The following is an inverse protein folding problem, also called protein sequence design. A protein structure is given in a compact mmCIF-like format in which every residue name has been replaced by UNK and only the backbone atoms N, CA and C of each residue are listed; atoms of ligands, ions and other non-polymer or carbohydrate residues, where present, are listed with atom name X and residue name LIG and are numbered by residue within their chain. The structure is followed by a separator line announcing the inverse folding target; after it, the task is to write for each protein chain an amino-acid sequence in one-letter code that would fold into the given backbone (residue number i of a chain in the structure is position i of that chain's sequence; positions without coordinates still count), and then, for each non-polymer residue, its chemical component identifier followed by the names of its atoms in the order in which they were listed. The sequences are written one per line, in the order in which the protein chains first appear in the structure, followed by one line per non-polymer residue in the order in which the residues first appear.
data_IF_657627540695
#
_entry.id   IF_657627540695
#
_cell.length_a   1.000
_cell.length_b   1.000
_cell.length_c   1.000
_cell.angle_alpha   90.00
_cell.angle_beta   90.00
_cell.angle_gamma   90.00
#
_symmetry.space_group_name_H-M   'P 1'
#
loop_
_entity.id
_entity.type
_entity.pdbx_description
1 polymer ?
#
# COMPACT_ATOMS: atom_id res chain seq x y z
N UNK A 1 -12.43 41.79 -18.99
CA UNK A 1 -12.80 40.65 -18.38
C UNK A 1 -14.00 39.73 -19.05
N UNK A 2 -13.92 39.94 -20.02
CA UNK A 2 -15.27 39.04 -20.92
C UNK A 2 -14.12 38.01 -21.52
N UNK A 3 -13.40 37.45 -21.79
CA UNK A 3 -12.42 36.24 -22.66
C UNK A 3 -12.72 35.10 -22.04
N UNK A 4 -12.75 34.64 -20.74
CA UNK A 4 -12.76 33.27 -20.07
C UNK A 4 -14.55 32.88 -20.03
N UNK A 5 -15.34 33.46 -20.40
CA UNK A 5 -17.38 32.77 -20.48
C UNK A 5 -17.22 32.12 -21.53
N UNK A 6 -16.46 33.28 -22.32
CA UNK A 6 -16.59 32.55 -23.86
C UNK A 6 -16.33 31.31 -24.20
N UNK A 7 -14.85 30.80 -23.69
CA UNK A 7 -14.37 29.45 -23.78
C UNK A 7 -14.80 28.29 -23.59
N UNK A 8 -15.73 28.48 -22.05
CA UNK A 8 -16.18 27.34 -21.67
C UNK A 8 -17.54 27.31 -21.93
N UNK A 9 -18.64 27.96 -22.57
CA UNK A 9 -19.53 27.64 -23.33
C UNK A 9 -19.48 26.97 -24.65
N UNK A 10 -18.20 27.66 -25.33
CA UNK A 10 -17.83 26.83 -26.29
C UNK A 10 -17.70 25.75 -26.18
N UNK A 11 -16.97 25.07 -25.74
CA UNK A 11 -16.48 23.57 -25.04
C UNK A 11 -17.75 22.93 -24.82
N UNK A 12 -18.39 23.46 -23.60
CA UNK A 12 -19.60 22.67 -23.02
C UNK A 12 -20.74 22.54 -24.53
N UNK A 13 -20.74 23.79 -25.52
CA UNK A 13 -21.64 23.68 -26.30
C UNK A 13 -20.99 22.46 -27.81
N UNK A 14 -19.69 22.26 -27.53
CA UNK A 14 -19.17 20.85 -28.68
C UNK A 14 -19.41 19.91 -28.37
N UNK A 15 -19.24 19.55 -27.03
CA UNK A 15 -19.28 18.65 -25.96
C UNK A 15 -20.69 17.70 -26.21
N UNK A 16 -21.77 18.76 -25.70
CA UNK A 16 -23.26 18.48 -25.78
C UNK A 16 -23.81 18.38 -27.38
N UNK A 17 -23.30 18.65 -28.39
CA UNK A 17 -23.48 18.52 -29.96
C UNK A 17 -22.72 17.14 -30.26
N UNK A 18 -21.57 16.77 -29.72
CA UNK A 18 -20.93 15.16 -30.10
C UNK A 18 -21.89 14.37 -29.06
N UNK A 19 -22.14 14.51 -28.18
CA UNK A 19 -23.32 13.64 -27.01
C UNK A 19 -24.40 13.21 -27.58
N UNK A 20 -25.10 14.60 -27.73
CA UNK A 20 -26.51 14.65 -28.71
C UNK A 20 -26.44 13.87 -29.91
N UNK A 21 -25.60 13.98 -30.57
CA UNK A 21 -25.59 12.87 -31.84
C UNK A 21 -25.20 11.50 -31.74
N UNK A 22 -24.33 11.23 -30.37
CA UNK A 22 -24.52 9.42 -30.28
C UNK A 22 -25.56 9.37 -29.74
N UNK A 23 -26.32 9.38 -28.92
CA UNK A 23 -27.72 9.68 -28.34
C UNK A 23 -28.99 9.34 -29.67
N UNK A 24 -28.73 10.21 -30.40
CA UNK A 24 -29.75 10.76 -31.83
C UNK A 24 -29.41 9.04 -32.36
N UNK A 25 -28.14 8.45 -32.87
CA UNK A 25 -27.73 7.37 -33.10
C UNK A 25 -28.04 6.09 -32.75
N UNK A 26 -27.95 5.98 -31.49
CA UNK A 26 -27.84 5.06 -30.56
C UNK A 26 -29.65 4.89 -30.47
N UNK A 27 -30.70 6.06 -30.40
CA UNK A 27 -32.04 5.99 -30.38
C UNK A 27 -32.75 5.36 -32.31
N UNK A 28 -31.43 5.89 -33.13
CA UNK A 28 -31.93 5.31 -34.31
C UNK A 28 -31.64 3.92 -34.50
N UNK A 29 -30.79 3.33 -34.28
CA UNK A 29 -30.35 1.74 -33.93
C UNK A 29 -31.44 1.15 -33.20
N UNK A 30 -31.88 1.60 -31.97
CA UNK A 30 -32.66 1.12 -31.21
C UNK A 30 -34.39 0.85 -32.05
N UNK A 31 -34.25 2.16 -32.57
CA UNK A 31 -35.87 2.25 -33.42
C UNK A 31 -35.85 1.30 -34.92
N UNK A 32 -34.76 0.96 -35.51
CA UNK A 32 -33.88 0.03 -36.65
C UNK A 32 -33.87 -1.40 -36.06
N UNK A 33 -34.31 -1.51 -34.76
CA UNK A 33 -33.98 -3.02 -34.18
C UNK A 33 -35.35 -3.04 -33.85
N UNK A 34 -35.80 -2.29 -33.47
CA UNK A 34 -37.62 -2.21 -32.76
C UNK A 34 -38.62 -2.52 -33.90
N UNK A 35 -38.34 -1.66 -35.22
CA UNK A 35 -39.09 -2.18 -36.44
C UNK A 35 -38.62 -3.28 -37.39
N UNK A 36 -37.71 -3.85 -37.08
CA UNK A 36 -36.52 -5.06 -37.59
C UNK A 36 -37.84 -6.66 -36.72
N UNK A 37 -37.69 -6.30 -35.24
CA UNK A 37 -38.22 -7.35 -34.77
C UNK A 37 -39.86 -7.89 -34.62
N UNK A 38 -41.05 -6.91 -35.49
CA UNK A 38 -42.52 -7.49 -35.29
C UNK A 38 -43.07 -7.44 -33.97
N UNK A 39 -42.39 -6.38 -33.14
CA UNK A 39 -43.28 -6.29 -31.38
C UNK A 39 -44.60 -5.27 -31.65
N UNK A 40 -45.63 -5.84 -31.11
CA UNK A 40 -46.67 -5.21 -31.44
C UNK A 40 -46.45 -3.71 -30.29
N UNK A 41 -46.70 -2.34 -31.23
CA UNK A 41 -46.76 -1.57 -30.66
C UNK A 41 -47.32 -0.80 -29.13
N UNK A 42 -48.25 -1.87 -28.77
CA UNK A 42 -49.25 -1.51 -27.33
C UNK A 42 -48.11 -1.84 -26.17
N UNK A 43 -46.70 -2.76 -26.17
CA UNK A 43 -46.11 -3.27 -25.04
C UNK A 43 -44.63 -2.42 -25.41
N UNK A 44 -44.54 -1.49 -26.32
CA UNK A 44 -43.47 -0.65 -26.49
C UNK A 44 -43.71 0.73 -25.81
N UNK A 45 -44.54 0.65 -25.62
CA UNK A 45 -45.35 2.23 -24.93
C UNK A 45 -44.57 2.68 -23.69
N UNK A 46 -45.34 1.71 -22.57
CA UNK A 46 -44.41 1.77 -21.38
C UNK A 46 -42.96 1.38 -21.28
N UNK A 47 -42.46 0.46 -22.23
CA UNK A 47 -40.78 0.26 -22.09
C UNK A 47 -39.75 0.98 -22.78
N UNK A 48 -40.88 1.93 -23.38
CA UNK A 48 -39.77 3.04 -23.71
C UNK A 48 -39.87 4.12 -23.05
N UNK A 49 -40.57 4.44 -21.96
CA UNK A 49 -40.25 5.25 -20.69
C UNK A 49 -39.70 4.85 -19.95
N UNK A 50 -39.55 3.57 -19.17
CA UNK A 50 -38.50 2.68 -18.48
C UNK A 50 -36.94 3.08 -19.06
N UNK A 51 -36.97 2.55 -20.28
CA UNK A 51 -35.98 2.36 -21.57
C UNK A 51 -35.30 3.86 -21.70
N UNK A 52 -36.15 5.10 -21.95
CA UNK A 52 -36.11 6.04 -21.65
C UNK A 52 -35.82 6.46 -20.38
N UNK A 53 -36.10 6.41 -19.40
CA UNK A 53 -35.85 6.78 -18.17
C UNK A 53 -34.16 6.36 -17.55
N UNK A 54 -34.30 5.44 -18.28
CA UNK A 54 -33.04 4.35 -17.66
C UNK A 54 -31.63 4.69 -18.53
N UNK A 55 -31.78 5.56 -20.05
CA UNK A 55 -30.72 5.79 -20.48
C UNK A 55 -30.57 7.09 -20.65
N UNK A 56 -31.28 7.93 -19.67
CA UNK A 56 -31.39 9.57 -19.03
C UNK A 56 -30.37 9.37 -17.64
N UNK A 57 -30.93 8.35 -16.99
CA UNK A 57 -30.36 8.12 -15.66
C UNK A 57 -28.88 7.59 -16.37
N UNK A 58 -28.51 6.79 -17.11
CA UNK A 58 -26.97 6.70 -17.37
C UNK A 58 -26.18 7.65 -17.95
N UNK A 59 -27.19 8.47 -19.06
CA UNK A 59 -26.26 9.77 -18.98
C UNK A 59 -25.68 10.79 -18.19
N UNK A 60 -26.58 10.80 -17.09
CA UNK A 60 -26.01 11.25 -16.01
C UNK A 60 -25.05 10.94 -15.17
N UNK A 61 -25.29 9.66 -15.30
CA UNK A 61 -24.53 9.15 -13.96
C UNK A 61 -22.86 8.81 -14.88
N UNK A 62 -23.02 9.25 -16.23
CA UNK A 62 -21.59 8.63 -16.79
C UNK A 62 -21.09 10.02 -16.94
N UNK A 63 -22.14 11.06 -17.02
CA UNK A 63 -21.35 12.68 -16.81
C UNK A 63 -21.11 12.77 -15.74
N UNK A 64 -21.38 12.35 -14.46
CA UNK A 64 -21.19 12.75 -13.25
C UNK A 64 -19.85 11.93 -13.01
N UNK A 65 -20.02 10.44 -13.02
CA UNK A 65 -18.40 9.98 -12.95
C UNK A 65 -17.45 10.62 -13.95
N UNK A 66 -17.66 10.76 -15.10
CA UNK A 66 -16.79 11.49 -15.85
C UNK A 66 -16.25 13.33 -14.69
N UNK A 67 -17.12 13.50 -14.59
CA UNK A 67 -16.66 14.92 -13.46
C UNK A 67 -15.97 14.59 -12.57
N UNK A 68 -16.25 13.25 -11.72
CA UNK A 68 -15.38 13.01 -10.52
C UNK A 68 -13.92 12.30 -11.44
N UNK A 69 -13.92 11.70 -11.83
CA UNK A 69 -12.70 11.31 -12.62
C UNK A 69 -11.91 12.84 -12.83
N UNK A 70 -12.22 13.64 -13.58
CA UNK A 70 -11.56 15.07 -14.47
C UNK A 70 -11.17 15.56 -12.84
N UNK A 71 -12.07 15.95 -12.27
CA UNK A 71 -11.87 16.69 -10.73
C UNK A 71 -10.93 15.80 -9.86
N UNK A 72 -10.82 14.00 -9.83
CA UNK A 72 -9.30 13.48 -9.00
C UNK A 72 -8.46 14.01 -9.96
N UNK A 73 -7.95 13.96 -11.20
CA UNK A 73 -7.16 13.62 -12.26
C UNK A 73 -6.10 15.57 -11.28
N UNK A 74 -7.20 16.86 -12.13
CA UNK A 74 -6.86 17.74 -11.52
C UNK A 74 -6.18 17.80 -10.18
N UNK A 75 -6.38 17.30 -8.85
CA UNK A 75 -7.00 17.74 -7.39
C UNK A 75 -5.08 16.81 -7.65
N UNK A 76 -5.24 16.01 -7.89
CA UNK A 76 -3.86 14.93 -8.28
C UNK A 76 -2.50 15.81 -8.88
N UNK A 77 -2.68 16.14 -9.97
CA UNK A 77 -1.75 17.34 -10.50
C UNK A 77 -1.63 18.20 -9.60
N UNK A 78 -2.69 19.10 -9.28
CA UNK A 78 -2.33 20.52 -8.11
C UNK A 78 -1.48 19.95 -7.28
N UNK A 79 -2.03 18.95 -5.94
CA UNK A 79 -1.17 18.57 -5.10
C UNK A 79 -0.13 18.07 -5.39
N UNK A 80 0.46 17.54 -6.68
CA UNK A 80 1.88 17.07 -6.92
C UNK A 80 2.71 18.30 -7.97
N UNK A 81 1.80 19.31 -7.61
CA UNK A 81 3.05 20.70 -7.94
C UNK A 81 2.82 20.86 -10.00
N UNK A 82 1.87 19.90 -10.42
CA UNK A 82 1.85 19.73 -11.93
C UNK A 82 1.21 20.91 -12.31
N UNK A 83 0.66 20.77 -13.67
CA UNK A 83 0.26 21.80 -14.60
C UNK A 83 -0.29 21.16 -15.76
N UNK A 84 -1.59 22.33 -16.03
CA UNK A 84 -2.47 21.62 -17.05
C UNK A 84 -2.02 20.47 -18.24
N UNK A 85 -1.20 20.62 -18.52
CA UNK A 85 -0.39 19.40 -19.26
C UNK A 85 -0.04 17.61 -18.58
N UNK A 86 0.13 18.06 -17.28
CA UNK A 86 0.70 16.91 -16.59
C UNK A 86 -0.99 16.07 -16.56
N UNK A 87 -1.75 16.83 -16.21
CA UNK A 87 -3.60 16.46 -16.32
C UNK A 87 -3.68 15.06 -17.17
N UNK A 88 -3.19 15.52 -18.98
CA UNK A 88 -3.53 14.48 -19.66
C UNK A 88 -2.81 13.38 -19.87
N UNK A 89 -1.48 13.11 -19.55
CA UNK A 89 -0.01 12.27 -18.80
C UNK A 89 -0.96 11.67 -17.22
N UNK A 90 -1.31 11.87 -16.40
CA UNK A 90 -2.35 11.28 -15.64
C UNK A 90 -3.74 10.80 -16.01
N UNK A 91 -3.95 11.25 -16.94
CA UNK A 91 -5.32 10.42 -17.41
C UNK A 91 -5.29 9.27 -18.36
N UNK A 92 -4.02 9.57 -18.82
CA UNK A 92 -3.86 8.18 -20.22
C UNK A 92 -3.31 7.35 -18.93
N UNK A 93 -2.65 7.50 -18.21
CA UNK A 93 -1.69 6.78 -17.42
C UNK A 93 -3.22 5.89 -16.19
N UNK A 94 -3.96 7.15 -15.96
CA UNK A 94 -4.97 5.88 -15.55
C UNK A 94 -6.04 5.14 -16.02
N UNK A 95 -6.44 5.40 -17.22
CA UNK A 95 -7.59 4.70 -18.50
C UNK A 95 -6.41 3.39 -18.95
N UNK A 96 -5.19 3.54 -18.72
CA UNK A 96 -4.54 2.53 -19.49
C UNK A 96 -4.25 1.50 -18.28
N UNK A 97 -3.97 1.86 -16.97
CA UNK A 97 -3.99 0.65 -15.58
C UNK A 97 -5.17 0.30 -15.35
N UNK A 98 -6.72 1.02 -15.91
CA UNK A 98 -7.92 0.38 -15.59
C UNK A 98 -8.22 -0.37 -16.77
N UNK A 99 -8.08 -0.05 -18.07
CA UNK A 99 -7.64 -1.07 -18.90
C UNK A 99 -6.57 -2.70 -18.61
N UNK A 100 -5.88 -2.28 -18.06
CA UNK A 100 -4.47 -3.55 -18.29
C UNK A 100 -4.90 -3.84 -17.00
N UNK A 101 -5.55 -3.64 -16.08
CA UNK A 101 -5.54 -4.32 -14.97
C UNK A 101 -7.06 -4.51 -14.08
N UNK A 102 -7.57 -4.99 -13.26
CA UNK A 102 -9.08 -5.22 -12.54
C UNK A 102 -9.61 -3.60 -11.95
N UNK A 103 -9.13 -2.71 -12.54
CA UNK A 103 -9.02 -1.33 -11.79
C UNK A 103 -10.17 -0.53 -12.41
N UNK A 104 -10.68 0.04 -11.53
CA UNK A 104 -11.25 1.38 -12.77
C UNK A 104 -10.54 3.12 -13.11
N UNK A 105 -10.22 3.46 -13.59
CA UNK A 105 -9.86 4.39 -14.31
C UNK A 105 -10.23 5.60 -12.79
N UNK A 106 -10.98 5.51 -12.34
CA UNK A 106 -11.36 6.53 -11.30
C UNK A 106 -10.31 5.93 -10.01
N UNK A 107 -10.55 4.64 -9.91
CA UNK A 107 -9.74 4.45 -8.28
C UNK A 107 -8.14 4.87 -8.53
N UNK A 108 -7.58 4.69 -9.85
CA UNK A 108 -6.40 4.57 -10.47
C UNK A 108 -5.93 6.49 -9.82
N UNK A 109 -6.91 7.43 -10.61
CA UNK A 109 -6.87 8.61 -10.72
C UNK A 109 -6.76 9.11 -9.05
N UNK A 110 -7.86 8.42 -8.06
CA UNK A 110 -8.15 9.04 -6.56
C UNK A 110 -6.64 7.84 -5.91
N UNK A 111 -5.93 7.05 -6.27
CA UNK A 111 -5.08 6.49 -5.89
C UNK A 111 -3.47 7.27 -5.77
N UNK A 112 -3.47 8.21 -7.00
CA UNK A 112 -2.78 9.07 -7.59
C UNK A 112 -2.98 10.50 -6.83
N UNK A 113 -3.91 10.70 -6.04
CA UNK A 113 -3.99 11.94 -5.32
C UNK A 113 -3.12 11.43 -3.68
N UNK A 114 -4.01 10.08 -3.35
CA UNK A 114 -2.78 9.81 -1.98
C UNK A 114 -1.24 9.58 -2.56
N UNK A 115 -0.46 9.21 -3.92
CA UNK A 115 0.69 9.65 -3.57
C UNK A 115 1.22 11.13 -3.67
N UNK A 116 0.38 11.97 -4.70
CA UNK A 116 0.80 13.42 -4.29
C UNK A 116 0.20 13.51 -2.98
N UNK A 117 -0.63 13.83 -2.06
CA UNK A 117 -0.57 13.82 -0.71
C UNK A 117 0.50 13.34 -0.07
N UNK A 118 1.02 12.15 0.05
CA UNK A 118 2.23 11.91 1.07
C UNK A 118 3.65 12.45 -0.31
N UNK A 119 3.54 13.64 -1.00
CA UNK A 119 4.76 14.27 -1.34
C UNK A 119 5.29 13.58 -2.33
N UNK A 120 4.58 12.81 -3.33
CA UNK A 120 5.20 12.07 -4.74
C UNK A 120 4.77 13.95 -5.94
N UNK A 121 5.64 13.97 -6.95
CA UNK A 121 5.41 14.73 -7.81
C UNK A 121 5.09 14.28 -8.82
N UNK A 122 4.69 14.61 -9.96
CA UNK A 122 4.45 14.48 -11.33
C UNK A 122 4.69 13.47 -11.76
N UNK A 123 6.38 13.83 -12.25
CA UNK A 123 7.36 12.42 -12.59
C UNK A 123 7.34 11.28 -11.28
N UNK A 124 7.54 11.45 -10.28
CA UNK A 124 7.32 10.28 -9.11
C UNK A 124 5.82 9.25 -9.27
N UNK A 125 4.95 9.73 -9.48
CA UNK A 125 3.51 9.21 -9.97
C UNK A 125 3.36 8.27 -10.98
N UNK A 126 3.98 9.24 -12.23
CA UNK A 126 3.85 8.66 -13.27
C UNK A 126 4.93 7.27 -13.28
N UNK A 127 6.12 7.19 -13.00
CA UNK A 127 6.73 6.65 -13.22
C UNK A 127 6.99 5.00 -11.90
N UNK A 128 6.03 5.36 -10.69
CA UNK A 128 5.80 4.64 -9.45
C UNK A 128 4.59 3.64 -9.92
N UNK A 129 3.41 4.98 -10.52
CA UNK A 129 1.83 4.40 -10.18
C UNK A 129 1.75 2.89 -10.98
N UNK A 130 2.52 2.61 -11.83
CA UNK A 130 2.26 1.26 -12.53
C UNK A 130 2.55 -0.12 -11.97
N UNK A 131 3.55 0.37 -11.10
CA UNK A 131 3.70 -1.20 -10.07
C UNK A 131 3.42 -1.09 -8.92
N UNK A 132 2.79 -0.04 -8.31
CA UNK A 132 1.87 0.11 -7.32
C UNK A 132 0.59 -0.77 -7.37
N UNK A 133 -0.16 0.21 -9.02
CA UNK A 133 -1.57 -0.73 -9.61
C UNK A 133 -1.13 -2.33 -9.78
N UNK A 134 -0.49 -2.80 -10.31
CA UNK A 134 0.16 -4.31 -10.12
C UNK A 134 0.22 -4.77 -8.59
N UNK A 135 1.00 -3.88 -7.83
CA UNK A 135 1.20 -4.69 -6.41
C UNK A 135 -0.27 -4.63 -5.83
N UNK A 136 -1.05 -3.45 -5.84
CA UNK A 136 -2.25 -3.66 -5.30
C UNK A 136 -3.19 -5.09 -5.89
N UNK A 137 -2.92 -5.27 -7.50
CA UNK A 137 -3.92 -5.81 -7.79
C UNK A 137 -3.26 -7.18 -7.44
N UNK A 138 -1.95 -7.54 -7.46
CA UNK A 138 -1.94 -8.96 -7.19
C UNK A 138 -2.26 -9.17 -5.76
N UNK A 139 -2.02 -8.38 -4.28
CA UNK A 139 -2.76 -8.77 -3.19
C UNK A 139 -3.79 -8.44 -3.21
N UNK A 140 -4.84 -8.62 -4.01
CA UNK A 140 -6.37 -8.08 -4.15
C UNK A 140 -6.66 -7.25 -2.57
N UNK A 141 -5.69 -5.91 -2.74
CA UNK A 141 -5.42 -5.14 -1.74
C UNK A 141 -6.08 -3.53 -2.56
N UNK A 142 -6.71 -2.75 -1.83
CA UNK A 142 -7.17 -1.42 -1.94
C UNK A 142 -5.89 -0.60 -2.65
N UNK A 143 -6.00 -0.39 -3.53
CA UNK A 143 -5.13 0.66 -4.57
C UNK A 143 -4.35 1.92 -3.81
N UNK A 144 -5.30 2.49 -3.39
CA UNK A 144 -5.68 4.17 -2.79
C UNK A 144 -4.53 3.38 -1.52
N UNK A 145 -4.89 2.55 -0.42
CA UNK A 145 -4.14 2.54 0.83
C UNK A 145 -2.70 1.78 0.01
N UNK A 146 -2.85 0.96 -0.73
CA UNK A 146 -1.16 0.23 -1.16
C UNK A 146 -0.04 2.03 -1.99
N UNK A 147 -0.98 2.47 -2.67
CA UNK A 147 -0.50 3.92 -3.52
C UNK A 147 0.13 5.05 -1.94
N UNK A 148 -0.54 5.10 -1.09
CA UNK A 148 -0.20 5.97 0.55
C UNK A 148 0.68 4.97 1.22
N UNK A 149 0.46 3.58 1.36
CA UNK A 149 1.76 3.06 2.11
C UNK A 149 2.89 2.83 1.54
N UNK A 150 3.06 3.11 0.08
CA UNK A 150 4.31 2.68 -0.79
C UNK A 150 4.53 3.74 -0.75
N UNK A 151 4.47 5.50 -0.62
CA UNK A 151 4.61 6.59 -0.72
C UNK A 151 5.39 6.64 0.56
N UNK A 152 4.84 6.66 1.72
CA UNK A 152 4.98 6.56 2.90
C UNK A 152 6.40 5.65 3.41
N UNK A 153 6.46 4.39 2.65
CA UNK A 153 7.78 3.61 2.77
C UNK A 153 8.34 4.18 2.57
N UNK A 154 8.33 4.65 1.08
CA UNK A 154 9.85 5.46 0.19
C UNK A 154 10.14 7.02 0.95
N UNK A 155 9.57 7.28 1.67
CA UNK A 155 9.74 8.77 2.20
C UNK A 155 10.55 7.84 3.12
N UNK A 156 10.09 7.32 4.40
CA UNK A 156 10.87 6.59 5.58
C UNK A 156 12.06 5.94 5.09
N UNK A 157 12.43 5.17 4.46
CA UNK A 157 12.94 4.12 4.11
C UNK A 157 13.95 4.42 2.47
N UNK A 158 13.30 5.38 2.06
CA UNK A 158 13.94 5.55 0.32
C UNK A 158 15.39 5.72 0.32
N UNK A 159 16.09 5.85 1.23
CA UNK A 159 17.84 5.97 1.01
C UNK A 159 18.28 4.13 1.41
N UNK A 160 17.20 3.31 1.63
CA UNK A 160 17.55 2.06 1.55
C UNK A 160 16.79 0.92 0.72
N UNK A 161 15.83 1.53 0.22
CA UNK A 161 15.52 1.29 -0.46
C UNK A 161 15.70 1.34 -2.36
N UNK A 162 15.53 0.13 -3.03
CA UNK A 162 16.11 0.53 -4.35
C UNK A 162 15.43 0.97 -5.55
N UNK A 163 13.74 1.15 -4.93
CA UNK A 163 12.61 1.30 -5.64
C UNK A 163 11.39 1.20 -5.32
N UNK A 164 10.18 2.11 -5.43
CA UNK A 164 8.81 1.54 -5.22
C UNK A 164 8.28 0.13 -5.30
N UNK A 165 9.08 -0.52 -6.34
CA UNK A 165 8.33 -1.64 -7.00
C UNK A 165 8.79 -2.62 -5.44
N UNK A 166 10.11 -2.46 -5.14
CA UNK A 166 10.74 -3.09 -3.93
C UNK A 166 9.70 -3.05 -2.56
N UNK A 167 8.90 -1.96 -2.48
CA UNK A 167 8.30 -1.05 -1.26
C UNK A 167 7.05 -2.13 -1.71
N UNK A 168 6.43 -2.08 -2.50
CA UNK A 168 5.34 -2.75 -2.82
C UNK A 168 5.56 -4.36 -3.11
N UNK A 169 6.81 -4.95 -3.56
CA UNK A 169 6.78 -6.21 -3.23
C UNK A 169 7.22 -6.67 -1.87
N UNK A 170 7.77 -5.91 -0.86
CA UNK A 170 7.73 -5.95 0.17
C UNK A 170 5.75 -6.34 1.37
N UNK A 171 5.71 -5.26 0.54
CA UNK A 171 4.10 -5.21 1.41
C UNK A 171 3.21 -6.51 1.06
N UNK A 172 3.19 -6.71 -0.60
CA UNK A 172 2.38 -7.93 -0.81
C UNK A 172 3.19 -8.89 0.26
N UNK A 173 4.11 -9.62 -0.14
CA UNK A 173 4.52 -10.38 0.68
C UNK A 173 4.33 -10.23 1.99
N UNK A 174 4.22 -9.30 2.88
CA UNK A 174 4.01 -9.37 3.74
C UNK A 174 2.35 -9.51 3.93
N UNK A 175 1.35 -9.14 3.15
CA UNK A 175 -0.15 -9.50 2.96
C UNK A 175 -0.33 -11.04 3.07
N UNK A 176 0.46 -11.19 1.85
CA UNK A 176 0.56 -13.04 2.19
C UNK A 176 0.88 -13.90 2.84
N UNK A 177 2.21 -13.72 3.85
CA UNK A 177 2.98 -14.73 4.35
C UNK A 177 2.17 -14.44 5.71
N UNK A 178 1.77 -13.37 6.17
CA UNK A 178 0.99 -13.01 7.75
C UNK A 178 -0.57 -12.83 7.47
N UNK A 179 -1.07 -12.26 8.59
CA UNK A 179 -1.99 -12.06 8.98
C UNK A 179 -2.73 -10.46 8.87
N UNK A 180 -1.58 -9.48 8.09
CA UNK A 180 -1.83 -8.56 8.40
C UNK A 180 -2.01 -8.56 6.60
N UNK A 181 -3.22 -7.27 6.74
CA UNK A 181 -3.45 -6.62 5.08
C UNK A 181 -2.44 -5.44 4.70
N UNK A 182 -2.13 -5.15 4.01
CA UNK A 182 -1.48 -4.20 3.20
C UNK A 182 -2.14 -2.55 3.70
N UNK A 183 -3.47 -2.69 3.94
CA UNK A 183 -4.09 -1.25 5.24
C UNK A 183 -3.50 -1.34 6.16
N UNK A 184 -3.54 -2.81 7.22
CA UNK A 184 -2.68 -3.02 8.62
C UNK A 184 -1.86 -1.90 8.76
N UNK A 185 -0.65 -2.73 7.23
CA UNK A 185 0.86 -2.44 7.42
C UNK A 185 1.27 -0.82 7.16
N UNK A 186 -0.04 0.32 6.29
CA UNK A 186 -0.01 1.73 6.81
C UNK A 186 0.11 2.36 7.99
N UNK A 187 -0.86 2.09 8.85
CA UNK A 187 -0.58 2.35 9.83
C UNK A 187 0.88 1.85 11.02
N UNK A 188 0.91 0.93 11.18
CA UNK A 188 2.09 0.04 11.38
C UNK A 188 3.60 0.52 11.22
N UNK A 189 3.55 0.12 9.86
CA UNK A 189 4.73 1.36 9.18
C UNK A 189 5.17 3.01 10.07
N UNK A 190 4.17 3.59 9.48
CA UNK A 190 3.95 5.13 10.29
C UNK A 190 4.22 5.30 11.60
N UNK A 191 3.73 4.06 12.47
CA UNK A 191 4.13 4.39 13.47
C UNK A 191 5.82 3.84 13.92
N UNK A 192 6.32 3.18 13.32
CA UNK A 192 7.65 2.24 13.67
C UNK A 192 8.67 2.71 12.99
N UNK A 193 8.29 3.45 11.54
CA UNK A 193 9.74 3.61 10.66
C UNK A 193 10.49 4.48 10.96
N UNK A 194 10.44 5.67 11.94
CA UNK A 194 11.23 6.41 12.26
C UNK A 194 12.19 5.97 13.27
N UNK A 195 11.37 4.95 13.69
CA UNK A 195 12.47 4.14 15.29
C UNK A 195 13.53 3.12 14.95
N UNK A 196 12.55 2.33 13.36
CA UNK A 196 13.31 1.14 12.43
C UNK A 196 14.47 1.86 11.98
N UNK A 197 14.30 2.95 11.53
CA UNK A 197 15.34 3.64 10.84
C UNK A 197 16.53 4.24 11.06
N UNK A 198 16.10 4.89 12.61
CA UNK A 198 16.99 5.01 13.29
C UNK A 198 17.66 4.18 14.03
N UNK A 199 17.36 2.76 13.85
CA UNK A 199 17.62 1.24 14.28
C UNK A 199 18.67 0.94 13.49
N UNK A 200 18.87 1.26 12.05
CA UNK A 200 19.64 1.22 10.63
C UNK A 200 19.00 -0.63 10.44
N UNK A 201 17.28 -0.40 11.09
CA UNK A 201 16.71 -1.68 10.69
C UNK A 201 15.83 -1.37 9.25
N UNK A 202 16.05 -1.97 7.95
CA UNK A 202 15.15 -2.15 6.77
C UNK A 202 13.67 -2.00 6.58
N UNK A 203 13.25 -1.45 5.60
CA UNK A 203 11.59 -1.79 5.37
C UNK A 203 11.36 -3.92 5.92
N UNK A 204 11.64 -4.07 5.14
CA UNK A 204 11.89 -5.37 4.63
C UNK A 204 12.07 -6.09 6.24
N UNK A 205 12.68 -6.10 6.91
CA UNK A 205 13.09 -6.85 8.50
C UNK A 205 11.70 -5.99 9.88
N UNK A 206 11.64 -4.73 9.10
CA UNK A 206 10.61 -4.34 9.54
C UNK A 206 9.06 -4.64 9.66
N UNK A 207 9.12 -5.28 8.69
CA UNK A 207 7.44 -5.59 7.88
C UNK A 207 7.92 -7.23 8.45
N UNK A 208 8.75 -8.08 7.96
CA UNK A 208 8.89 -9.13 8.78
C UNK A 208 8.55 -9.65 9.73
N UNK A 209 8.83 -8.95 10.74
CA UNK A 209 8.70 -8.63 12.37
C UNK A 209 7.66 -8.03 12.72
N UNK A 210 6.90 -7.56 11.99
CA UNK A 210 5.28 -7.00 12.46
C UNK A 210 4.55 -8.40 12.04
N UNK A 211 4.72 -8.62 10.71
CA UNK A 211 4.19 -9.90 9.94
C UNK A 211 4.39 -11.13 10.83
N UNK A 212 5.19 -12.05 11.76
CA UNK A 212 5.50 -12.47 12.22
C UNK A 212 4.79 -12.44 13.71
N UNK A 213 4.80 -10.56 13.86
CA UNK A 213 3.44 -10.76 15.32
C UNK A 213 2.61 -10.77 14.97
N UNK A 214 1.88 -10.77 14.01
CA UNK A 214 0.40 -10.62 13.37
C UNK A 214 -0.32 -12.23 13.25
N UNK A 215 0.96 -12.85 12.86
CA UNK A 215 1.02 -14.55 12.93
C UNK A 215 0.81 -15.38 14.38
N UNK A 216 1.34 -14.60 15.43
CA UNK A 216 1.07 -14.59 16.68
C UNK A 216 0.12 -14.39 17.51
N UNK A 217 -1.27 -13.42 16.34
CA UNK A 217 -2.35 -12.97 16.78
C UNK A 217 -2.58 -11.84 17.61
N UNK A 218 -1.31 -10.89 17.18
CA UNK A 218 -1.40 -9.13 17.53
C UNK A 218 -1.76 -8.64 16.35
N UNK A 219 -2.61 -7.10 17.04
CA UNK A 219 -2.84 -7.05 15.32
C UNK A 219 -1.67 -6.00 15.22
N UNK A 220 -1.87 -5.64 13.42
CA UNK A 220 -0.48 -4.87 12.95
C UNK A 220 -0.09 -3.70 13.98
N UNK A 221 -0.96 -2.75 14.51
CA UNK A 221 -0.80 -1.62 15.36
C UNK A 221 -0.23 -2.02 16.63
N UNK A 222 -0.04 -2.96 17.25
CA UNK A 222 -0.24 -3.19 18.46
C UNK A 222 1.24 -3.98 18.33
N UNK A 223 1.77 -5.06 17.16
CA UNK A 223 2.46 -5.79 17.11
C UNK A 223 3.92 -4.32 16.62
N UNK A 224 3.19 -3.06 15.97
CA UNK A 224 4.34 -2.28 15.72
C UNK A 224 4.80 -1.05 16.99
N UNK A 225 3.63 -0.57 18.01
CA UNK A 225 4.04 -0.36 19.11
C UNK A 225 4.52 -0.89 20.19
N UNK A 226 4.75 -2.04 20.08
CA UNK A 226 5.44 -2.86 21.64
C UNK A 226 7.17 -3.31 20.70
N UNK A 227 6.88 -3.72 19.34
CA UNK A 227 8.75 -3.76 18.77
C UNK A 227 9.26 -2.52 19.01
N UNK A 228 8.26 -1.15 18.54
CA UNK A 228 8.83 0.18 18.35
C UNK A 228 9.40 0.66 20.19
N UNK A 229 8.50 -0.34 20.77
CA UNK A 229 9.06 -0.16 22.11
C UNK A 229 10.56 -0.92 22.77
N UNK A 230 10.21 -2.12 21.79
CA UNK A 230 11.86 -2.99 21.89
C UNK A 230 12.86 -2.26 21.14
N UNK A 231 12.69 -1.76 20.20
CA UNK A 231 13.92 -0.93 19.65
C UNK A 231 14.07 0.20 20.07
N UNK A 232 13.50 1.11 21.16
CA UNK A 232 13.80 2.01 21.61
C UNK A 232 15.02 1.83 22.67
N UNK A 233 14.40 0.62 23.46
CA UNK A 233 15.28 0.19 24.50
C UNK A 233 16.61 -0.28 24.08
N UNK A 234 16.70 -1.00 22.70
CA UNK A 234 17.94 -0.99 22.10
C UNK A 234 19.04 -0.12 21.58
N UNK A 235 18.33 0.99 21.31
CA UNK A 235 18.80 2.40 20.66
C UNK A 235 19.82 2.67 22.30
N UNK A 236 18.76 3.06 23.22
CA UNK A 236 18.79 3.50 24.43
C UNK A 236 18.38 2.95 25.46
N UNK A 237 19.20 1.47 25.52
CA UNK A 237 19.16 0.96 27.03
C UNK A 237 19.43 1.78 28.92
N UNK A 238 18.07 1.27 29.27
CA UNK A 238 18.00 1.33 30.65
C UNK A 238 19.54 1.04 31.41
N UNK A 239 19.71 1.65 33.03
CA UNK A 239 20.47 0.75 33.67
C UNK A 239 20.53 -0.52 34.58
N UNK A 240 19.07 -0.33 34.29
CA UNK A 240 18.63 -2.51 34.92
C UNK A 240 18.92 -2.89 33.02
N UNK A 241 18.13 -2.51 32.29
CA UNK A 241 18.46 -3.33 30.69
C UNK A 241 20.28 -3.50 30.69
N UNK A 242 21.07 -2.57 30.63
CA UNK A 242 22.75 -2.69 30.91
C UNK A 242 23.44 -3.52 31.89
N UNK A 243 22.85 -3.96 33.19
CA UNK A 243 23.06 -4.91 33.67
C UNK A 243 22.58 -6.47 33.20
N UNK A 244 21.40 -6.43 32.88
CA UNK A 244 20.89 -7.85 32.22
C UNK A 244 21.84 -7.99 31.19
N UNK A 245 22.02 -7.39 30.05
CA UNK A 245 22.58 -7.43 28.50
C UNK A 245 24.33 -7.79 29.86
N UNK A 246 25.10 -7.50 30.41
CA UNK A 246 26.26 -7.83 30.82
C UNK A 246 26.00 -9.09 31.65
N UNK A 247 24.96 -9.57 32.39
CA UNK A 247 24.87 -10.71 33.10
C UNK A 247 24.91 -11.76 31.93
N UNK A 248 23.93 -11.41 30.79
CA UNK A 248 23.96 -12.55 29.43
C UNK A 248 25.15 -12.58 28.55
N UNK A 249 26.06 -11.52 28.84
CA UNK A 249 27.34 -11.53 27.87
C UNK A 249 26.67 -10.57 26.23
N UNK A 250 25.68 -10.13 26.22
CA UNK A 250 25.23 -9.33 25.02
C UNK A 250 25.38 -8.14 25.06
N UNK A 251 25.78 -7.69 23.41
CA UNK A 251 25.54 -6.12 23.12
C UNK A 251 24.32 -6.08 21.96
N UNK A 252 24.18 -4.91 21.89
CA UNK A 252 22.70 -4.81 21.07
C UNK A 252 23.57 -3.60 20.29
N UNK A 253 25.05 -3.26 20.28
CA UNK A 253 25.90 -2.50 19.25
C UNK A 253 26.87 -3.23 18.84
N UNK A 254 27.32 -2.93 17.66
CA UNK A 254 28.87 -4.07 17.04
C UNK A 254 29.99 -3.41 17.80
N UNK A 255 31.15 -3.70 17.94
CA UNK A 255 32.58 -2.84 18.00
C UNK A 255 33.53 -1.73 17.51
N UNK A 256 32.26 -0.73 16.87
CA UNK A 256 31.69 0.22 15.85
C UNK A 256 30.84 1.45 16.86
N UNK A 257 30.15 0.34 17.35
CA UNK A 257 28.73 1.00 18.20
C UNK A 257 27.69 1.75 17.20
N UNK A 258 27.82 0.53 16.16
CA UNK A 258 26.73 0.46 15.44
C UNK A 258 25.70 -0.58 16.43
N UNK A 259 24.33 0.03 15.84
CA UNK A 259 23.21 -1.27 16.45
C UNK A 259 23.23 -2.68 15.15
N UNK A 260 23.57 -3.43 15.93
CA UNK A 260 23.77 -4.83 14.85
C UNK A 260 22.40 -4.87 14.48
N UNK A 261 22.11 -6.31 13.47
CA UNK A 261 20.97 -6.51 12.80
C UNK A 261 20.54 -7.07 13.42
N UNK A 262 18.96 -6.43 13.77
CA UNK A 262 17.87 -7.28 14.49
C UNK A 262 17.51 -8.48 14.29
N UNK A 263 17.55 -9.14 13.31
CA UNK A 263 17.44 -10.96 13.56
C UNK A 263 18.67 -11.29 14.36
N UNK A 264 20.15 -10.80 14.10
CA UNK A 264 21.09 -11.30 14.65
C UNK A 264 21.33 -10.99 15.97
N UNK A 265 20.60 -9.89 16.73
CA UNK A 265 20.04 -9.76 18.00
C UNK A 265 19.66 -10.66 18.72
N UNK A 266 18.70 -10.77 18.20
CA UNK A 266 17.23 -11.93 18.18
C UNK A 266 17.88 -13.39 18.19
N UNK A 267 19.15 -13.41 17.40
CA UNK A 267 19.82 -14.62 17.64
C UNK A 267 21.02 -15.27 18.71
N UNK A 268 21.24 -13.91 18.89
CA UNK A 268 22.31 -14.12 20.12
C UNK A 268 21.49 -13.76 21.25
N UNK A 269 20.62 -13.10 21.39
CA UNK A 269 19.34 -13.10 22.65
C UNK A 269 19.25 -15.06 22.96
N UNK A 270 18.41 -15.39 21.86
CA UNK A 270 18.49 -16.65 21.78
C UNK A 270 19.39 -17.94 22.43
N UNK A 271 20.72 -17.34 21.82
CA UNK A 271 21.82 -18.20 22.15
C UNK A 271 22.44 -17.77 23.76
N UNK A 272 21.97 -16.78 24.36
CA UNK A 272 22.42 -16.35 25.75
C UNK A 272 21.46 -16.88 26.67
N UNK A 273 20.14 -17.09 26.29
CA UNK A 273 19.02 -17.07 27.29
C UNK A 273 18.93 -18.95 27.21
N UNK A 274 20.00 -19.85 26.21
CA UNK A 274 18.91 -21.12 26.37
C UNK A 274 19.39 -22.38 27.45
N UNK A 275 19.85 -21.62 28.56
CA UNK A 275 20.30 -22.29 29.50
C UNK A 275 19.15 -22.22 31.06
N UNK A 276 18.93 -20.59 30.66
CA UNK A 276 17.89 -20.02 31.86
C UNK A 276 16.40 -20.85 31.58
N UNK A 277 15.64 -20.97 32.76
CA UNK A 277 14.77 -21.45 33.35
C UNK A 277 13.53 -20.00 32.44
N UNK A 278 12.15 -20.63 32.55
CA UNK A 278 11.02 -19.68 31.24
C UNK A 278 10.89 -18.53 31.99
N UNK A 279 10.93 -18.33 33.76
CA UNK A 279 10.96 -17.54 34.37
C UNK A 279 11.79 -16.54 34.58
N UNK A 280 13.40 -16.85 34.70
CA UNK A 280 14.40 -16.12 34.41
C UNK A 280 14.70 -15.83 33.27
N UNK A 281 14.31 -15.89 32.09
CA UNK A 281 14.07 -15.73 30.62
C UNK A 281 12.95 -14.36 30.59
N UNK A 282 11.96 -14.58 31.12
CA UNK A 282 10.77 -13.58 30.87
C UNK A 282 11.26 -12.08 32.35
N UNK A 283 11.97 -12.66 33.44
CA UNK A 283 13.34 -11.43 34.20
C UNK A 283 13.72 -10.72 33.30
N UNK A 284 14.62 -11.38 32.92
CA UNK A 284 15.54 -11.10 31.67
C UNK A 284 15.04 -9.87 30.38
N UNK A 285 14.25 -10.65 29.84
CA UNK A 285 13.78 -9.97 28.57
C UNK A 285 12.51 -8.66 29.41
N UNK A 286 11.95 -8.81 30.46
CA UNK A 286 11.49 -7.42 31.11
C UNK A 286 12.52 -6.31 31.49
N UNK A 287 13.65 -6.87 31.95
CA UNK A 287 14.72 -6.11 32.40
C UNK A 287 15.18 -5.44 31.03
N UNK A 288 15.13 -5.65 30.31
CA UNK A 288 16.14 -5.29 28.92
C UNK A 288 14.89 -4.67 28.62
N UNK A 289 13.74 -4.93 28.05
CA UNK A 289 12.57 -4.18 27.05
C UNK A 289 11.75 -4.07 27.48
N UNK A 290 10.95 -4.09 28.76
CA UNK A 290 9.89 -3.88 29.63
C UNK A 290 8.87 -4.41 29.35
N UNK A 291 7.84 -4.50 29.54
CA UNK A 291 6.70 -5.59 29.18
C UNK A 291 6.02 -5.49 28.45
N UNK A 292 5.82 -4.11 27.34
CA UNK A 292 5.72 -3.74 25.88
C UNK A 292 6.47 -4.34 25.19
N UNK A 293 7.82 -4.02 25.51
CA UNK A 293 8.74 -5.04 24.32
C UNK A 293 8.83 -5.91 24.32
N UNK A 294 8.84 -6.52 25.61
CA UNK A 294 9.33 -8.27 25.93
C UNK A 294 7.96 -9.01 25.27
N UNK A 295 7.14 -8.11 25.16
CA UNK A 295 5.44 -9.02 24.04
C UNK A 295 5.50 -9.44 22.80
N UNK A 296 6.57 -8.28 22.10
CA UNK A 296 6.73 -8.41 20.74
C UNK A 296 8.38 -9.55 20.42
N UNK A 297 8.96 -8.70 21.19
CA UNK A 297 10.76 -9.86 21.53
C UNK A 297 10.15 -11.17 21.64
N UNK A 298 9.27 -11.57 22.79
CA UNK A 298 9.72 -13.04 22.85
C UNK A 298 8.62 -14.46 21.61
N UNK A 299 8.07 -13.52 20.94
CA UNK A 299 7.28 -14.47 19.87
C UNK A 299 8.45 -14.44 18.97
N UNK A 300 9.46 -13.38 18.53
CA UNK A 300 9.94 -13.43 17.28
C UNK A 300 11.47 -13.95 17.91
N UNK A 301 12.16 -14.00 19.51
CA UNK A 301 12.89 -15.31 19.71
C UNK A 301 12.79 -16.87 19.30
N UNK A 302 10.86 -16.55 19.40
CA UNK A 302 10.55 -18.18 18.68
C UNK A 302 10.60 -18.24 17.26
N UNK A 303 10.51 -17.08 16.55
CA UNK A 303 10.85 -17.11 15.16
C UNK A 303 11.58 -17.40 14.52
N UNK A 304 13.21 -17.11 15.16
CA UNK A 304 14.48 -17.00 14.61
C UNK A 304 15.00 -18.39 15.14
N UNK A 305 14.59 -19.31 16.26
CA UNK A 305 14.75 -20.92 16.77
C UNK A 305 14.33 -21.37 15.32
N UNK A 306 13.00 -21.19 15.03
CA UNK A 306 11.89 -22.16 14.05
C UNK A 306 12.67 -22.46 13.10
N UNK A 307 13.48 -23.19 12.54
CA UNK A 307 13.97 -24.19 11.42
C UNK A 307 12.72 -24.43 10.10
N UNK A 308 11.86 -24.67 10.44
CA UNK A 308 10.68 -24.70 9.55
C UNK A 308 10.73 -24.00 7.83
N UNK A 309 10.07 -24.72 6.92
CA UNK A 309 9.62 -23.79 6.04
C UNK A 309 8.46 -22.98 5.37
N UNK A 310 8.00 -22.77 6.83
CA UNK A 310 7.20 -22.07 7.01
C UNK A 310 7.17 -20.37 7.10
N UNK A 311 6.80 -20.39 6.23
CA UNK A 311 7.02 -18.20 6.58
C UNK A 311 5.76 -17.82 7.60
N UNK A 312 5.01 -18.46 8.21
CA UNK A 312 4.03 -17.65 8.95
C UNK A 312 4.57 -17.92 10.68
N UNK A 313 5.52 -18.92 10.76
CA UNK A 313 6.05 -19.21 11.88
C UNK A 313 7.36 -19.04 11.80
N UNK A 314 8.84 -19.09 10.92
CA UNK A 314 9.69 -19.37 10.71
C UNK A 314 10.37 -17.82 10.04
N UNK A 315 11.99 -17.34 10.39
CA UNK A 315 11.84 -15.68 10.34
C UNK A 315 12.69 -16.06 8.76
N UNK A 316 13.37 -17.42 9.02
CA UNK A 316 14.14 -17.28 7.35
C UNK A 316 13.40 -18.16 6.94
N UNK A 317 12.36 -18.59 6.56
CA UNK A 317 11.21 -19.21 6.01
C UNK A 317 10.37 -17.99 5.12
N UNK A 318 10.54 -16.89 6.21
CA UNK A 318 9.60 -15.67 5.56
C UNK A 318 11.13 -14.51 5.24
N UNK A 319 11.91 -14.91 5.36
CA UNK A 319 12.96 -13.73 4.48
C UNK A 319 13.04 -14.54 3.68
N UNK A 320 12.93 -15.74 3.00
CA UNK A 320 13.65 -16.60 1.85
C UNK A 320 11.97 -16.12 0.83
N UNK A 321 10.84 -15.80 1.21
CA UNK A 321 9.41 -15.56 0.37
C UNK A 321 9.62 -14.65 0.13
N UNK A 322 10.14 -13.52 0.46
CA UNK A 322 10.62 -11.61 0.61
C UNK A 322 11.72 -11.73 -0.73
N UNK A 323 12.79 -11.99 -0.22
CA UNK A 323 13.39 -11.93 -1.15
C UNK A 323 13.03 -12.68 -3.02
N UNK A 324 12.36 -13.94 -2.78
CA UNK A 324 11.38 -14.29 -3.61
C UNK A 324 10.85 -13.30 -4.67
N UNK A 325 10.05 -12.49 -3.94
CA UNK A 325 9.43 -11.71 -4.51
C UNK A 325 9.73 -10.95 -4.96
N UNK A 326 10.57 -9.80 -4.42
CA UNK A 326 11.52 -9.27 -4.63
C UNK A 326 12.55 -8.87 -5.68
N UNK A 327 12.79 -10.50 -5.83
CA UNK A 327 13.51 -10.90 -7.17
C UNK A 327 11.97 -11.32 -8.67
N UNK A 328 10.86 -11.48 -8.64
CA UNK A 328 9.91 -11.71 -9.55
C UNK A 328 9.63 -10.20 -9.56
N UNK A 329 9.56 -9.71 -9.51
CA UNK A 329 9.14 -7.82 -9.63
C UNK A 329 10.73 -7.55 -10.42
N UNK A 330 11.51 -7.73 -10.44
CA UNK A 330 12.55 -7.44 -11.57
C UNK A 330 12.66 -8.20 -12.47
N UNK A 331 11.38 -9.48 -12.71
CA UNK A 331 11.51 -10.30 -14.01
C UNK A 331 10.41 -10.01 -14.35
N UNK A 332 9.33 -9.06 -13.91
CA UNK A 332 8.47 -8.75 -14.59
C UNK A 332 8.56 -7.62 -15.23
N UNK A 333 9.08 -6.90 -15.17
CA UNK A 333 9.70 -5.55 -15.42
C UNK A 333 10.90 -5.48 -17.08
N UNK A 334 10.90 -6.45 -17.27
CA UNK A 334 11.50 -6.86 -18.34
C UNK A 334 10.47 -7.43 -19.73
#
# INVERSE_FOLDING_TARGET
MAGEDFNIRAILSAVDQGFMAGLDAAAAKAKSFADGSKISMEGVGTGMTVAGAAVTAMGVKSITSFGQFEASLNKAAVVAGGTAKDIGQLDDLANKMGADLPLSAQDCADAMIEMARNGAGIKDIKAQFPAIAQAATAAGADIKATAGVVQESMNIWGKSLESPQQAAAILVQTANASNASIEDMQQALATIGGTATNADMSMQVTSEAIGLLTNHGFSAAQASMDLNHAILQMISPSKVAKNAMTELGISFVDSQGKMKQFPVILQELNKAMANLKPDEKAQKLKAMFGTAGMQAVLPLLDSVKNKSNDAKVSWDAYAKEQEKAAGSTKRATV
#
